data_IF_898067613466
#
_entry.id   IF_898067613466
#
_cell.length_a   1.000
_cell.length_b   1.000
_cell.length_c   1.000
_cell.angle_alpha   90.00
_cell.angle_beta   90.00
_cell.angle_gamma   90.00
#
_symmetry.space_group_name_H-M   'P 1'
#
loop_
_entity.id
_entity.type
_entity.pdbx_description
1 polymer ?
#
# COMPACT_ATOMS: atom_id res chain seq x y z
N UNK A 1 -14.35 12.03 7.66
CA UNK A 1 -14.70 11.01 6.81
C UNK A 1 -14.75 9.72 8.03
N UNK A 2 -16.20 9.19 7.42
CA UNK A 2 -16.11 7.57 7.82
C UNK A 2 -14.84 6.87 7.38
N UNK A 3 -14.46 6.10 8.42
CA UNK A 3 -13.13 5.14 8.08
C UNK A 3 -13.75 4.23 7.41
N UNK A 4 -14.73 3.70 6.96
CA UNK A 4 -15.27 2.90 6.10
C UNK A 4 -15.16 3.80 4.27
N UNK A 5 -15.11 4.88 4.25
CA UNK A 5 -15.10 5.97 3.38
C UNK A 5 -13.73 5.87 2.86
N UNK A 6 -12.87 6.40 3.60
CA UNK A 6 -11.49 6.28 3.73
C UNK A 6 -10.75 5.15 3.38
N UNK A 7 -11.36 4.08 4.07
CA UNK A 7 -10.62 2.79 3.19
C UNK A 7 -11.05 2.25 1.71
N UNK A 8 -12.35 2.62 1.07
CA UNK A 8 -13.36 2.60 -0.30
C UNK A 8 -12.25 2.87 -0.97
N UNK A 9 -11.79 4.39 -0.97
CA UNK A 9 -11.09 5.39 -1.29
C UNK A 9 -9.96 4.21 -2.12
N UNK A 10 -9.13 3.74 -0.96
CA UNK A 10 -8.09 3.31 -1.27
C UNK A 10 -8.31 1.84 -2.12
N UNK A 11 -9.11 0.71 -1.73
CA UNK A 11 -9.56 -0.41 -2.09
C UNK A 11 -9.63 0.35 -3.38
N UNK A 12 -10.29 1.38 -4.08
CA UNK A 12 -10.82 1.82 -5.57
C UNK A 12 -9.59 2.16 -6.33
N UNK A 13 -8.15 2.39 -5.47
CA UNK A 13 -7.24 3.26 -5.90
C UNK A 13 -6.30 1.91 -6.10
N UNK A 14 -6.29 0.99 -5.85
CA UNK A 14 -5.83 -0.18 -5.87
C UNK A 14 -6.21 -1.39 -6.64
N UNK A 15 -7.87 -1.12 -6.74
CA UNK A 15 -8.43 -2.02 -7.67
C UNK A 15 -8.11 -1.57 -9.14
N UNK A 16 -8.13 -0.15 -9.55
CA UNK A 16 -7.87 0.80 -10.80
C UNK A 16 -6.54 0.24 -10.93
N UNK A 17 -5.28 0.92 -10.57
CA UNK A 17 -4.02 0.45 -10.74
C UNK A 17 -3.54 -1.11 -11.02
N UNK A 18 -4.04 -1.75 -10.15
CA UNK A 18 -3.71 -3.41 -10.26
C UNK A 18 -4.36 -4.54 -11.34
N UNK A 19 -6.10 -4.12 -10.86
CA UNK A 19 -6.50 -5.44 -11.26
C UNK A 19 -6.26 -4.66 -12.88
N UNK A 20 -6.76 -3.75 -13.41
CA UNK A 20 -7.24 -3.05 -14.61
C UNK A 20 -5.78 -2.76 -15.43
N UNK A 21 -5.00 -2.45 -15.26
CA UNK A 21 -3.63 -2.27 -15.66
C UNK A 21 -2.51 -3.18 -15.38
N UNK A 22 -2.44 -3.92 -14.43
CA UNK A 22 -0.66 -4.83 -14.34
C UNK A 22 -1.86 -6.37 -14.53
N UNK A 23 -2.48 -6.68 -14.44
CA UNK A 23 -3.14 -7.93 -14.79
C UNK A 23 -2.86 -8.77 -16.10
N UNK A 24 -2.82 -7.52 -17.27
CA UNK A 24 -2.73 -8.19 -18.36
C UNK A 24 -1.27 -8.76 -18.49
N UNK A 25 -0.32 -7.38 -17.81
CA UNK A 25 0.99 -7.59 -18.31
C UNK A 25 1.76 -8.73 -17.64
N UNK A 26 1.01 -9.17 -16.03
CA UNK A 26 1.70 -10.20 -15.04
C UNK A 26 0.70 -11.46 -15.97
N UNK A 27 -0.29 -11.74 -16.41
CA UNK A 27 -0.43 -12.74 -16.77
C UNK A 27 -0.11 -13.20 -17.78
N UNK A 28 1.06 -12.41 -19.19
CA UNK A 28 1.77 -12.59 -20.30
C UNK A 28 2.87 -12.92 -19.20
N UNK A 29 3.56 -12.84 -18.23
CA UNK A 29 4.94 -13.00 -17.43
C UNK A 29 4.55 -14.21 -16.31
N UNK A 30 4.03 -14.56 -16.00
CA UNK A 30 3.46 -15.22 -15.14
C UNK A 30 2.62 -16.72 -15.46
N UNK A 31 1.92 -16.43 -16.23
CA UNK A 31 0.61 -17.35 -17.04
C UNK A 31 0.16 -18.14 -15.91
N UNK A 32 -0.14 -19.26 -16.09
CA UNK A 32 -0.78 -19.87 -14.77
C UNK A 32 -0.74 -19.38 -13.49
N UNK A 33 0.49 -19.27 -13.10
CA UNK A 33 1.19 -18.91 -11.60
C UNK A 33 0.87 -17.52 -11.30
N UNK A 34 -0.31 -16.53 -11.77
CA UNK A 34 -0.71 -15.48 -11.61
C UNK A 34 -1.65 -15.58 -10.32
N UNK A 35 -2.29 -16.91 -10.13
CA UNK A 35 -2.95 -16.56 -8.61
C UNK A 35 -2.27 -16.95 -7.48
N UNK A 36 -1.02 -17.58 -7.44
CA UNK A 36 -0.34 -17.74 -6.39
C UNK A 36 0.86 -17.02 -6.46
N UNK A 37 1.00 -15.99 -7.73
CA UNK A 37 2.12 -14.80 -7.24
C UNK A 37 1.46 -13.75 -6.51
N UNK A 38 -0.06 -13.97 -7.09
CA UNK A 38 -1.23 -12.25 -6.10
C UNK A 38 -1.03 -13.19 -4.86
N UNK A 39 -1.74 -13.87 -4.26
CA UNK A 39 -1.54 -15.19 -3.20
C UNK A 39 -0.29 -14.42 -2.10
N UNK A 40 0.95 -14.69 -2.90
CA UNK A 40 2.60 -14.56 -2.19
C UNK A 40 2.06 -12.97 -2.16
N UNK A 41 1.97 -12.20 -2.96
CA UNK A 41 1.59 -10.50 -3.06
C UNK A 41 0.95 -10.54 -1.79
N UNK A 42 -0.23 -10.93 -0.97
CA UNK A 42 -0.99 -10.69 -0.43
C UNK A 42 -0.28 -10.64 0.74
N UNK A 43 0.15 -11.66 1.23
CA UNK A 43 0.70 -12.12 2.51
C UNK A 43 2.19 -11.36 2.73
N UNK A 44 2.61 -9.94 1.75
CA UNK A 44 3.72 -9.20 1.61
C UNK A 44 3.25 -7.97 2.19
N UNK A 45 2.32 -8.23 1.30
CA UNK A 45 1.29 -6.54 1.96
C UNK A 45 0.80 -6.83 2.93
N UNK A 46 0.23 -7.57 3.71
CA UNK A 46 -0.44 -7.71 4.85
C UNK A 46 0.90 -7.45 5.87
N UNK A 47 2.35 -8.17 5.70
CA UNK A 47 3.03 -7.22 6.98
C UNK A 47 3.68 -5.66 6.61
N UNK A 48 3.58 -5.44 5.23
CA UNK A 48 3.83 -4.02 4.90
C UNK A 48 2.17 -2.90 5.39
N UNK A 49 0.86 -3.57 5.33
CA UNK A 49 0.06 -3.19 6.05
C UNK A 49 0.23 -2.73 7.73
N UNK A 50 0.52 -3.78 8.45
CA UNK A 50 0.29 -3.90 9.61
C UNK A 50 1.40 -3.05 10.42
N UNK A 51 2.77 -2.78 9.54
CA UNK A 51 3.67 -1.42 9.87
C UNK A 51 3.25 -0.19 9.32
N UNK A 52 2.08 -0.24 8.61
CA UNK A 52 1.89 1.12 8.17
C UNK A 52 0.93 1.62 9.32
N UNK A 53 -0.08 0.49 10.04
CA UNK A 53 -0.69 0.77 10.61
C UNK A 53 -0.25 1.53 12.62
N UNK A 54 0.54 0.24 12.32
CA UNK A 54 1.46 0.73 13.98
C UNK A 54 2.05 2.51 13.55
N UNK A 55 2.77 2.67 12.34
CA UNK A 55 2.93 4.39 12.02
C UNK A 55 1.85 5.18 11.76
N UNK A 56 0.95 4.92 11.45
CA UNK A 56 -0.48 5.55 11.01
C UNK A 56 -1.44 5.69 12.56
N UNK A 57 -1.30 5.30 13.68
CA UNK A 57 -1.89 5.06 15.20
C UNK A 57 -0.79 5.92 16.14
N UNK A 58 0.39 6.42 15.31
CA UNK A 58 1.29 7.42 16.40
C UNK A 58 1.57 8.64 15.45
N UNK A 59 1.53 8.80 14.11
CA UNK A 59 1.38 10.07 13.54
C UNK A 59 -0.02 10.21 13.60
N UNK A 60 -0.86 11.38 14.20
CA UNK A 60 -1.77 11.82 13.42
C UNK A 60 -1.72 13.32 12.89
N UNK A 61 -1.02 13.37 12.05
CA UNK A 61 -0.36 14.83 11.58
C UNK A 61 -0.51 14.29 9.72
N UNK A 62 -0.95 15.41 8.80
CA UNK A 62 -1.22 14.90 7.48
C UNK A 62 -0.15 14.94 6.89
N UNK A 63 0.27 13.76 5.97
CA UNK A 63 1.68 13.94 5.35
C UNK A 63 1.68 12.30 5.39
N UNK A 64 1.31 11.62 6.23
CA UNK A 64 1.03 9.62 5.33
C UNK A 64 2.99 9.37 5.52
N UNK A 65 3.51 8.50 4.51
CA UNK A 65 4.82 8.60 4.50
C UNK A 65 5.45 9.37 4.11
N UNK A 66 5.38 10.69 3.89
CA UNK A 66 6.69 11.46 3.52
C UNK A 66 6.63 11.99 5.24
N UNK A 67 6.07 12.68 5.98
CA UNK A 67 5.52 13.02 7.54
C UNK A 67 6.67 11.70 8.39
N UNK A 68 6.77 10.62 7.93
CA UNK A 68 7.09 9.39 8.70
C UNK A 68 8.75 9.26 8.22
N UNK A 69 8.87 9.54 7.08
CA UNK A 69 10.26 9.93 6.66
C UNK A 69 10.99 11.19 7.09
N UNK A 70 10.45 12.52 7.38
CA UNK A 70 10.60 13.21 7.70
C UNK A 70 11.10 13.40 9.02
N UNK A 71 10.52 12.92 9.78
CA UNK A 71 10.31 12.86 11.33
C UNK A 71 11.15 11.64 11.53
N UNK A 72 11.72 10.58 11.18
CA UNK A 72 12.98 9.59 11.67
C UNK A 72 14.17 10.03 10.97
N UNK A 73 14.57 10.82 9.90
CA UNK A 73 15.79 11.10 9.32
C UNK A 73 15.88 12.77 9.68
N UNK A 74 17.69 12.65 10.25
CA UNK A 74 18.24 13.82 10.54
C UNK A 74 18.10 14.92 9.28
N UNK A 75 17.36 15.87 9.80
CA UNK A 75 16.72 17.11 8.76
C UNK A 75 18.35 17.40 7.78
N UNK A 76 18.41 17.75 6.82
CA UNK A 76 19.57 18.19 6.39
C UNK A 76 19.87 19.45 6.56
N UNK A 77 19.29 20.51 7.03
CA UNK A 77 19.90 21.66 7.92
C UNK A 77 20.14 21.84 9.35
N UNK A 78 19.93 20.81 9.92
CA UNK A 78 19.73 21.18 11.37
C UNK A 78 18.46 20.60 12.20
#
# INVERSE_FOLDING_TARGET
MSGFSVTMIGVGAMIGAGIFVLTGIAAGVAGPGLLLAFGLNGIVTLFTAMAYAELGSCFHDAGGGYLWVKSSLPHPNG
#
